data_IF_412283418917
#
_entry.id   IF_412283418917
#
_cell.length_a   1.000
_cell.length_b   1.000
_cell.length_c   1.000
_cell.angle_alpha   90.00
_cell.angle_beta   90.00
_cell.angle_gamma   90.00
#
_symmetry.space_group_name_H-M   'P 1'
#
loop_
_entity.id
_entity.type
_entity.pdbx_description
1 polymer ?
#
# COMPACT_ATOMS: atom_id res chain seq x y z
N UNK A 1 41.10 7.87 14.62
CA UNK A 1 40.41 6.60 15.00
C UNK A 1 39.31 6.86 13.83
N UNK A 2 39.00 6.47 13.02
CA UNK A 2 37.53 6.09 12.71
C UNK A 2 36.61 4.86 12.07
N UNK A 3 36.22 4.61 13.07
CA UNK A 3 34.96 3.43 12.81
C UNK A 3 34.29 3.82 11.82
N UNK A 4 34.40 3.05 10.29
CA UNK A 4 33.54 3.17 9.91
C UNK A 4 32.51 2.09 10.51
N UNK A 5 31.01 2.67 10.58
CA UNK A 5 29.86 1.79 11.01
C UNK A 5 29.76 0.98 9.59
N UNK A 6 29.74 0.19 9.59
CA UNK A 6 29.50 -0.65 8.23
C UNK A 6 27.26 -0.70 8.31
N UNK A 7 26.91 -0.27 8.14
CA UNK A 7 25.13 -0.43 8.43
C UNK A 7 25.03 -1.45 7.38
N UNK A 8 24.62 -2.77 7.47
CA UNK A 8 24.01 -3.60 6.67
C UNK A 8 22.55 -3.72 6.89
N UNK A 9 22.13 -2.61 6.13
CA UNK A 9 21.16 -2.67 5.66
C UNK A 9 20.36 -4.08 5.16
N UNK A 10 19.26 -4.75 6.24
CA UNK A 10 18.85 -5.74 5.27
C UNK A 10 18.20 -5.90 3.93
N UNK A 11 18.00 -6.24 3.11
CA UNK A 11 17.51 -5.71 2.05
C UNK A 11 16.14 -5.97 2.25
N UNK A 12 14.93 -5.08 2.86
CA UNK A 12 13.09 -5.14 2.69
C UNK A 12 13.20 -5.95 1.89
N UNK A 13 12.19 -6.81 2.10
CA UNK A 13 11.88 -7.64 1.00
C UNK A 13 11.88 -6.49 -0.75
N UNK A 14 11.92 -6.89 -1.43
CA UNK A 14 12.03 -6.21 -2.44
C UNK A 14 10.55 -6.93 -3.70
N UNK A 15 9.41 -6.26 -2.79
CA UNK A 15 8.30 -6.48 -3.74
C UNK A 15 8.58 -5.44 -4.67
N UNK A 16 9.08 -5.66 -6.25
CA UNK A 16 9.35 -4.78 -7.32
C UNK A 16 8.09 -4.56 -7.30
N UNK A 17 7.53 -3.78 -7.22
CA UNK A 17 6.99 -2.53 -7.42
C UNK A 17 7.82 -1.68 -8.81
N UNK A 18 7.51 -2.44 -9.76
CA UNK A 18 8.33 -2.04 -10.75
C UNK A 18 7.42 -0.51 -11.21
N UNK A 19 8.08 0.79 -10.61
CA UNK A 19 7.43 1.90 -10.54
C UNK A 19 7.48 2.59 -12.08
N UNK A 20 6.51 2.50 -13.09
CA UNK A 20 5.82 3.28 -14.47
C UNK A 20 6.71 4.49 -14.47
N UNK A 21 7.82 5.23 -14.34
CA UNK A 21 8.12 6.19 -13.75
C UNK A 21 8.86 6.78 -15.67
N UNK A 22 7.83 7.09 -16.10
CA UNK A 22 8.03 8.42 -17.58
C UNK A 22 8.99 9.47 -16.96
N UNK A 23 9.88 9.75 -17.54
CA UNK A 23 10.99 10.69 -17.62
C UNK A 23 9.89 11.85 -18.42
N UNK A 24 10.03 13.28 -17.95
CA UNK A 24 9.81 14.01 -18.60
C UNK A 24 11.29 14.87 -19.13
N UNK A 25 12.01 14.30 -20.03
CA UNK A 25 12.80 15.71 -20.37
C UNK A 25 12.41 16.64 -20.92
N UNK A 26 12.90 17.95 -20.65
CA UNK A 26 12.30 18.88 -21.25
C UNK A 26 13.18 19.03 -23.00
N UNK A 27 12.15 19.38 -23.97
CA UNK A 27 12.37 19.23 -24.88
C UNK A 27 13.37 20.42 -25.88
N UNK A 28 15.06 20.20 -25.44
CA UNK A 28 15.22 20.23 -26.03
C UNK A 28 16.00 19.77 -27.42
N UNK A 29 16.68 20.40 -28.45
CA UNK A 29 16.86 20.45 -30.40
C UNK A 29 16.78 18.78 -30.37
N UNK A 30 16.37 18.69 -31.03
CA UNK A 30 16.88 17.61 -32.40
C UNK A 30 19.09 17.20 -32.07
N UNK A 31 19.10 16.79 -31.19
CA UNK A 31 20.34 15.73 -31.01
C UNK A 31 20.38 14.05 -32.34
N UNK A 32 20.58 14.28 -32.95
CA UNK A 32 21.01 12.64 -34.22
C UNK A 32 20.18 11.45 -33.11
N UNK A 33 19.20 11.09 -33.30
CA UNK A 33 19.01 9.71 -32.76
C UNK A 33 20.14 8.45 -32.90
N UNK A 34 20.92 8.63 -31.94
CA UNK A 34 21.84 7.26 -31.23
C UNK A 34 20.76 6.24 -31.26
N UNK A 35 21.03 5.58 -32.25
CA UNK A 35 20.60 4.12 -32.05
C UNK A 35 21.05 3.30 -30.57
N UNK A 36 19.96 3.35 -29.61
CA UNK A 36 19.57 2.61 -28.81
C UNK A 36 20.44 1.56 -28.34
N UNK A 37 21.19 0.86 -27.51
CA UNK A 37 22.68 0.00 -27.81
C UNK A 37 21.89 -0.95 -27.01
N UNK A 38 22.01 -2.03 -27.82
CA UNK A 38 21.55 -3.45 -26.81
C UNK A 38 22.64 -4.07 -25.88
N UNK A 39 22.40 -3.89 -25.03
CA UNK A 39 23.02 -4.48 -23.77
C UNK A 39 23.01 -6.08 -23.84
N UNK A 40 21.85 -6.46 -23.90
CA UNK A 40 21.53 -7.82 -23.81
C UNK A 40 20.84 -8.23 -24.68
N UNK A 41 20.31 -9.56 -25.43
CA UNK A 41 20.02 -10.79 -26.13
C UNK A 41 19.42 -11.90 -25.16
N UNK A 42 18.38 -11.86 -25.41
CA UNK A 42 17.89 -13.52 -24.55
C UNK A 42 17.06 -14.62 -25.53
N UNK A 43 17.39 -15.38 -25.49
CA UNK A 43 16.17 -16.84 -26.31
C UNK A 43 16.23 -15.78 -27.93
N UNK A 44 14.95 -15.94 -28.43
CA UNK A 44 14.88 -15.99 -29.86
C UNK A 44 14.56 -14.10 -30.47
N UNK A 45 14.17 -13.41 -29.32
CA UNK A 45 13.65 -12.22 -30.10
C UNK A 45 13.63 -11.05 -28.47
N UNK A 46 14.29 -11.59 -27.59
CA UNK A 46 13.88 -10.25 -26.38
C UNK A 46 15.43 -9.85 -25.91
N UNK A 47 15.58 -8.67 -26.33
CA UNK A 47 16.36 -7.56 -25.95
C UNK A 47 16.20 -7.12 -24.54
N UNK A 48 17.70 -6.07 -24.34
CA UNK A 48 17.57 -5.36 -23.03
C UNK A 48 18.18 -4.38 -23.68
N UNK A 49 17.76 -2.67 -23.72
CA UNK A 49 18.41 -1.95 -23.84
C UNK A 49 19.39 -0.94 -22.81
N UNK A 50 20.16 -0.12 -23.49
CA UNK A 50 20.45 0.94 -22.90
C UNK A 50 19.72 1.72 -21.88
N UNK A 51 18.71 2.18 -22.71
CA UNK A 51 17.89 3.16 -21.94
C UNK A 51 17.10 2.68 -20.92
N UNK A 52 16.73 1.63 -20.66
CA UNK A 52 15.78 0.54 -19.93
C UNK A 52 16.65 0.22 -18.74
N UNK A 53 18.06 0.22 -19.19
CA UNK A 53 19.28 -0.07 -17.75
C UNK A 53 19.04 1.10 -16.82
N UNK A 54 19.37 2.18 -17.62
CA UNK A 54 19.46 4.17 -16.93
C UNK A 54 17.78 4.32 -16.59
N UNK A 55 16.74 4.26 -17.28
CA UNK A 55 15.98 4.18 -16.50
C UNK A 55 15.60 3.74 -15.43
N UNK A 56 15.83 2.13 -14.72
CA UNK A 56 15.81 1.09 -13.76
C UNK A 56 17.19 1.98 -12.46
N UNK A 57 18.12 1.95 -13.06
CA UNK A 57 19.28 2.75 -12.33
C UNK A 57 19.02 4.75 -11.82
N UNK A 58 18.05 5.04 -12.37
CA UNK A 58 17.55 6.23 -12.37
C UNK A 58 16.98 6.27 -10.93
N UNK A 59 15.71 5.24 -11.34
CA UNK A 59 14.89 5.29 -10.50
C UNK A 59 15.26 4.48 -9.25
N UNK A 60 15.97 3.77 -9.00
CA UNK A 60 16.64 3.35 -7.72
C UNK A 60 17.56 4.36 -7.37
N UNK A 61 18.30 5.30 -7.74
CA UNK A 61 19.04 6.14 -7.52
C UNK A 61 17.82 6.90 -6.91
N UNK A 62 16.86 7.62 -7.36
CA UNK A 62 15.83 8.32 -6.25
C UNK A 62 15.35 7.69 -5.85
N UNK A 63 14.95 6.56 -5.16
CA UNK A 63 14.65 6.07 -4.31
C UNK A 63 15.65 5.89 -2.84
N UNK A 64 16.91 5.54 -3.49
CA UNK A 64 17.60 5.37 -2.44
C UNK A 64 19.37 6.44 -3.11
N UNK A 65 19.12 7.73 -3.13
CA UNK A 65 20.57 8.40 -3.43
C UNK A 65 21.65 8.13 -2.61
N UNK A 66 21.54 7.53 -0.85
CA UNK A 66 22.87 7.35 -0.35
C UNK A 66 23.49 5.81 -0.41
N UNK A 67 22.93 4.96 -1.19
CA UNK A 67 22.90 3.83 -1.33
C UNK A 67 23.88 3.45 -3.13
N UNK A 68 23.00 4.34 -3.54
CA UNK A 68 23.53 3.95 -5.10
C UNK A 68 24.72 4.15 -5.34
N UNK A 69 25.20 3.21 -6.24
CA UNK A 69 26.34 3.10 -6.68
C UNK A 69 26.56 2.73 -8.24
N UNK A 70 26.91 3.28 -9.24
CA UNK A 70 27.25 2.80 -10.67
C UNK A 70 27.43 1.47 -10.60
N UNK A 71 28.18 0.43 -9.89
CA UNK A 71 28.37 -1.00 -9.84
C UNK A 71 26.99 -1.59 -9.64
N UNK A 72 26.19 -1.28 -9.04
CA UNK A 72 24.35 -1.94 -9.19
C UNK A 72 24.08 -2.18 -10.24
N UNK A 73 24.39 -1.55 -11.44
CA UNK A 73 23.73 -1.70 -12.92
C UNK A 73 24.12 -2.74 -13.09
N UNK A 74 25.31 -3.80 -12.82
CA UNK A 74 25.48 -4.71 -13.18
C UNK A 74 24.07 -6.10 -12.37
N UNK A 75 24.02 -5.74 -11.36
CA UNK A 75 22.88 -6.23 -10.94
C UNK A 75 21.16 -6.14 -11.20
N UNK A 76 21.27 -4.55 -11.78
CA UNK A 76 19.93 -4.31 -12.85
C UNK A 76 19.95 -4.97 -13.25
N UNK A 77 21.18 -5.37 -14.72
CA UNK A 77 20.74 -5.69 -15.86
C UNK A 77 20.55 -7.60 -15.68
N UNK A 78 21.48 -7.92 -14.40
CA UNK A 78 21.13 -9.20 -14.40
C UNK A 78 19.35 -9.39 -14.07
N UNK A 79 18.96 -9.12 -12.54
CA UNK A 79 17.87 -9.07 -12.90
C UNK A 79 16.77 -8.64 -13.82
N UNK A 80 17.11 -7.67 -15.19
CA UNK A 80 16.27 -7.54 -16.28
C UNK A 80 16.11 -8.68 -17.05
N UNK A 81 17.76 -9.80 -17.14
CA UNK A 81 17.89 -11.16 -17.65
C UNK A 81 17.14 -12.02 -17.65
N UNK A 82 17.24 -11.94 -15.88
CA UNK A 82 16.35 -13.27 -15.17
C UNK A 82 15.02 -12.96 -15.29
N UNK A 83 14.44 -11.54 -15.73
CA UNK A 83 12.48 -11.41 -15.68
C UNK A 83 12.90 -11.72 -17.27
N UNK A 84 13.23 -11.30 -18.18
CA UNK A 84 12.94 -11.83 -19.86
C UNK A 84 13.53 -13.30 -19.99
N UNK A 85 14.18 -14.08 -19.42
CA UNK A 85 14.39 -15.35 -18.96
C UNK A 85 12.81 -16.12 -18.65
N UNK A 86 12.23 -15.80 -17.80
CA UNK A 86 11.06 -15.87 -17.16
C UNK A 86 10.13 -15.93 -17.74
N UNK A 87 9.71 -14.58 -18.89
CA UNK A 87 8.81 -14.58 -19.55
C UNK A 87 9.39 -15.37 -20.86
N UNK A 88 9.82 -15.74 -21.18
CA UNK A 88 10.28 -16.44 -22.46
C UNK A 88 9.91 -18.52 -22.05
N UNK A 89 10.06 -18.36 -20.37
CA UNK A 89 10.00 -19.34 -20.05
C UNK A 89 8.75 -19.51 -20.15
N UNK A 90 7.63 -19.03 -19.63
CA UNK A 90 6.26 -18.62 -19.84
C UNK A 90 5.78 -19.23 -21.28
N UNK A 91 5.95 -18.28 -22.52
CA UNK A 91 6.07 -18.87 -23.81
C UNK A 91 5.94 -20.18 -23.86
N UNK A 92 7.27 -21.19 -23.60
CA UNK A 92 7.53 -22.28 -23.62
C UNK A 92 6.84 -22.86 -22.85
N UNK A 93 6.26 -22.90 -21.80
CA UNK A 93 5.30 -23.23 -21.10
C UNK A 93 3.96 -23.28 -21.40
N UNK A 94 3.32 -22.18 -22.36
CA UNK A 94 1.80 -21.54 -22.38
C UNK A 94 1.47 -21.33 -21.51
N UNK A 95 1.94 -20.47 -20.57
CA UNK A 95 1.38 -19.71 -19.71
C UNK A 95 0.77 -18.42 -19.98
N UNK A 96 -0.49 -18.24 -19.75
CA UNK A 96 -1.02 -17.24 -20.80
C UNK A 96 -1.61 -16.31 -19.50
N UNK A 97 -1.54 -15.11 -19.97
CA UNK A 97 -1.79 -13.49 -19.17
C UNK A 97 -3.18 -12.97 -19.89
N UNK A 98 -4.20 -12.97 -19.82
CA UNK A 98 -5.43 -12.25 -19.96
C UNK A 98 -5.77 -10.75 -20.25
N UNK A 99 -5.82 -10.77 -21.56
CA UNK A 99 -6.30 -9.05 -21.52
C UNK A 99 -6.61 -8.25 -20.47
N UNK A 100 -7.82 -8.64 -20.38
CA UNK A 100 -8.35 -8.01 -18.80
C UNK A 100 -7.58 -8.25 -17.53
N UNK A 101 -7.17 -9.14 -17.87
CA UNK A 101 -5.79 -9.25 -16.72
C UNK A 101 -4.65 -8.05 -16.41
N UNK A 102 -4.25 -7.72 -17.30
CA UNK A 102 -3.41 -6.77 -18.09
C UNK A 102 -4.31 -5.39 -18.16
N UNK A 103 -5.38 -5.16 -18.15
CA UNK A 103 -6.01 -4.09 -18.25
C UNK A 103 -6.45 -3.39 -16.46
N UNK A 104 -6.98 -4.40 -15.90
CA UNK A 104 -6.90 -4.18 -14.35
C UNK A 104 -6.02 -4.26 -13.51
N UNK A 105 -4.54 -5.33 -13.88
CA UNK A 105 -3.81 -4.08 -13.24
C UNK A 105 -3.25 -2.79 -13.80
N UNK A 106 -3.42 -2.62 -15.16
CA UNK A 106 -2.88 -0.98 -15.05
C UNK A 106 -3.90 -0.07 -15.01
N UNK A 107 -5.06 -0.28 -14.12
CA UNK A 107 -5.78 0.38 -13.85
C UNK A 107 -5.78 0.53 -12.43
N UNK A 108 -5.14 -0.40 -11.96
CA UNK A 108 -5.39 -0.45 -10.09
C UNK A 108 -3.75 0.84 -10.18
N UNK A 109 -2.81 0.51 -11.15
CA UNK A 109 -1.69 1.06 -10.63
C UNK A 109 -2.14 2.48 -11.11
N UNK A 110 -2.44 2.63 -12.56
CA UNK A 110 -2.99 4.06 -12.48
C UNK A 110 -3.76 4.72 -11.34
N UNK A 111 -4.44 4.07 -10.99
CA UNK A 111 -5.43 4.94 -9.79
C UNK A 111 -4.71 5.24 -8.57
N UNK A 112 -3.77 4.38 -8.07
CA UNK A 112 -3.04 4.78 -7.45
C UNK A 112 -2.02 5.91 -7.31
N UNK A 113 -1.53 5.87 -8.20
CA UNK A 113 -0.43 7.41 -9.17
C UNK A 113 -1.17 8.25 -9.35
N UNK A 114 -2.82 8.35 -9.42
CA UNK A 114 -3.39 9.61 -9.96
C UNK A 114 -4.02 9.73 -8.44
N UNK A 115 -4.45 8.97 -7.13
CA UNK A 115 -5.25 9.41 -5.89
C UNK A 115 -3.82 9.66 -5.17
N UNK A 116 -3.13 8.70 -5.26
CA UNK A 116 -1.53 9.21 -4.22
C UNK A 116 -0.65 9.74 -4.30
N UNK A 117 -0.20 9.97 -5.79
CA UNK A 117 1.01 11.06 -6.17
C UNK A 117 0.75 12.38 -6.56
N UNK A 118 -0.31 12.08 -7.51
CA UNK A 118 -0.26 13.23 -8.38
C UNK A 118 -1.86 13.70 -8.16
N UNK A 119 -2.13 13.44 -7.17
CA UNK A 119 -4.15 13.87 -6.39
C UNK A 119 -4.77 14.07 -7.62
N UNK A 120 -4.63 13.83 -9.01
CA UNK A 120 -5.88 14.05 -9.89
C UNK A 120 -5.13 13.23 -11.15
N UNK A 121 -5.89 13.05 -12.11
CA UNK A 121 -5.80 12.69 -13.31
C UNK A 121 -5.62 13.43 -14.31
N UNK A 122 -5.99 15.29 -14.11
CA UNK A 122 -5.45 16.30 -14.83
C UNK A 122 -3.60 16.72 -14.51
N UNK A 123 -3.80 16.55 -13.41
CA UNK A 123 -2.24 16.35 -12.92
C UNK A 123 -1.54 15.44 -13.60
N UNK A 124 -1.73 14.55 -13.72
CA UNK A 124 -1.04 13.41 -14.29
C UNK A 124 -0.62 13.58 -15.63
N UNK A 125 -1.76 13.73 -15.94
CA UNK A 125 -1.76 14.45 -17.86
C UNK A 125 -0.78 15.58 -17.97
N UNK A 126 -0.91 16.81 -17.07
CA UNK A 126 -0.07 17.37 -17.23
C UNK A 126 1.11 17.38 -16.58
N UNK A 127 1.84 16.72 -15.92
CA UNK A 127 2.92 16.19 -15.78
C UNK A 127 3.84 15.64 -16.58
N UNK A 128 2.69 14.34 -16.65
CA UNK A 128 3.26 13.34 -17.95
C UNK A 128 3.77 13.97 -19.51
N UNK A 129 2.41 15.13 -19.78
CA UNK A 129 2.24 15.03 -20.96
C UNK A 129 1.55 13.99 -21.91
N UNK A 130 1.36 13.14 -21.71
CA UNK A 130 0.24 11.98 -21.96
C UNK A 130 -1.12 12.21 -21.16
N UNK A 131 -1.83 11.39 -22.14
CA UNK A 131 -3.07 11.09 -21.71
C UNK A 131 -3.31 9.47 -20.93
N UNK A 132 -4.06 9.38 -20.36
CA UNK A 132 -4.05 8.23 -19.29
C UNK A 132 -4.23 7.13 -20.20
N UNK A 133 -4.83 7.27 -21.16
CA UNK A 133 -5.02 6.27 -22.74
C UNK A 133 -3.50 5.90 -22.91
N UNK A 134 -3.03 6.86 -23.34
CA UNK A 134 -1.99 7.43 -24.32
C UNK A 134 -0.58 5.88 -22.83
N UNK A 135 -0.81 6.63 -21.53
CA UNK A 135 0.09 6.17 -21.01
C UNK A 135 -0.17 4.22 -20.30
N UNK A 136 -1.45 3.85 -20.20
CA UNK A 136 -2.27 2.91 -20.39
C UNK A 136 -1.35 2.03 -21.74
N UNK A 137 -1.65 2.53 -23.33
CA UNK A 137 -0.78 1.64 -24.25
C UNK A 137 0.64 1.27 -24.39
N UNK A 138 1.12 1.96 -23.80
CA UNK A 138 2.98 2.36 -23.70
C UNK A 138 3.11 0.98 -22.92
N UNK A 139 2.40 1.13 -21.91
CA UNK A 139 2.58 0.17 -20.78
C UNK A 139 2.53 -0.93 -20.59
N UNK A 140 1.28 -1.81 -21.39
CA UNK A 140 0.42 -2.94 -21.57
C UNK A 140 1.38 -4.25 -21.91
N UNK A 141 2.55 -3.80 -22.83
CA UNK A 141 3.24 -4.75 -22.91
C UNK A 141 4.02 -5.16 -21.80
N UNK A 142 4.80 -3.75 -21.19
CA UNK A 142 5.57 -3.98 -20.19
C UNK A 142 5.11 -4.63 -18.95
N UNK A 143 3.65 -4.37 -18.79
CA UNK A 143 2.67 -4.82 -17.33
C UNK A 143 2.14 -6.61 -17.95
N UNK A 144 1.97 -7.12 -19.09
CA UNK A 144 1.91 -8.32 -19.65
C UNK A 144 2.84 -8.87 -18.95
N UNK A 145 4.41 -8.66 -19.61
CA UNK A 145 5.47 -9.54 -19.30
C UNK A 145 6.07 -9.37 -18.19
N UNK A 146 5.81 -8.48 -17.32
CA UNK A 146 5.82 -8.22 -15.61
C UNK A 146 5.18 -9.50 -15.22
N UNK A 147 3.59 -9.90 -15.35
CA UNK A 147 2.52 -10.55 -15.01
C UNK A 147 2.97 -12.17 -15.42
N UNK A 148 3.70 -12.33 -16.48
CA UNK A 148 4.25 -13.22 -17.19
C UNK A 148 5.41 -14.18 -15.95
N UNK A 149 6.21 -13.47 -15.45
CA UNK A 149 7.40 -13.58 -15.57
C UNK A 149 7.07 -13.66 -13.93
N UNK A 150 6.45 -12.82 -13.32
CA UNK A 150 5.57 -13.86 -11.66
C UNK A 150 4.93 -13.85 -11.35
N UNK A 151 4.16 -14.37 -13.04
CA UNK A 151 3.60 -16.10 -12.74
C UNK A 151 4.57 -17.84 -13.24
N UNK A 152 5.38 -17.22 -13.66
CA UNK A 152 6.40 -18.34 -13.31
C UNK A 152 7.25 -18.51 -12.23
N UNK A 153 7.96 -17.29 -11.86
CA UNK A 153 8.44 -17.22 -10.78
C UNK A 153 7.58 -18.13 -9.76
N UNK A 154 6.15 -17.56 -9.57
CA UNK A 154 5.36 -18.15 -8.19
C UNK A 154 4.69 -19.71 -8.44
N UNK A 155 4.61 -20.18 -9.67
CA UNK A 155 5.10 -21.64 -10.10
C UNK A 155 6.27 -22.50 -9.77
N UNK A 156 7.42 -21.74 -9.74
CA UNK A 156 8.96 -22.69 -9.30
C UNK A 156 8.99 -22.31 -7.90
N UNK A 157 8.41 -21.45 -7.25
CA UNK A 157 8.82 -20.92 -5.84
C UNK A 157 7.39 -21.30 -4.69
N UNK A 158 6.11 -22.10 -5.24
CA UNK A 158 5.06 -21.95 -5.23
C UNK A 158 5.25 -23.68 -3.35
N UNK A 159 6.17 -24.35 -4.01
CA UNK A 159 6.65 -25.59 -2.77
C UNK A 159 7.87 -25.08 -2.37
N UNK A 160 8.19 -23.84 -2.15
CA UNK A 160 9.50 -23.35 -1.36
C UNK A 160 9.03 -22.88 -0.14
N UNK A 161 9.39 -24.16 1.05
CA UNK A 161 9.17 -23.62 2.49
C UNK A 161 10.16 -23.70 3.00
N UNK A 162 10.50 -23.46 4.39
CA UNK A 162 11.90 -22.73 5.10
C UNK A 162 10.59 -23.58 7.03
N UNK A 163 11.88 -24.45 7.05
CA UNK A 163 11.67 -25.48 8.25
C UNK A 163 11.84 -24.85 9.03
N UNK A 164 11.83 -24.82 10.49
CA UNK A 164 13.03 -23.77 11.93
C UNK A 164 14.24 -24.79 12.01
N UNK A 165 14.36 -25.71 11.71
CA UNK A 165 15.73 -26.39 11.53
C UNK A 165 16.86 -25.39 10.40
N UNK A 166 16.31 -25.25 9.36
CA UNK A 166 16.72 -24.16 7.71
C UNK A 166 16.85 -22.85 8.69
N UNK A 167 16.18 -22.33 9.44
CA UNK A 167 16.00 -21.24 10.02
C UNK A 167 17.05 -20.53 11.24
N UNK A 168 17.16 -21.94 12.09
CA UNK A 168 18.43 -22.33 12.80
C UNK A 168 19.71 -22.32 12.24
N UNK A 169 19.77 -23.19 10.93
CA UNK A 169 20.98 -22.75 10.12
C UNK A 169 21.32 -21.77 9.72
N UNK A 170 20.78 -21.12 9.15
CA UNK A 170 20.84 -19.63 8.56
C UNK A 170 21.05 -18.80 9.30
N UNK A 171 20.78 -18.96 10.19
CA UNK A 171 20.96 -17.34 11.57
C UNK A 171 22.43 -18.03 12.27
N UNK A 172 23.27 -19.02 12.35
CA UNK A 172 24.27 -19.66 13.20
C UNK A 172 25.34 -19.32 11.88
N UNK A 173 24.77 -19.24 10.87
CA UNK A 173 26.15 -18.41 9.79
C UNK A 173 26.08 -17.55 9.14
N UNK A 174 25.41 -16.33 10.45
CA UNK A 174 26.04 -15.23 10.15
C UNK A 174 27.15 -15.00 11.47
N UNK A 175 27.94 -14.29 10.79
CA UNK A 175 29.01 -13.95 12.25
C UNK A 175 28.10 -12.60 13.41
N UNK A 176 28.59 -13.27 14.29
CA UNK A 176 27.69 -12.27 15.85
C UNK A 176 28.23 -10.83 15.77
N UNK A 177 28.86 -10.43 15.19
CA UNK A 177 29.45 -9.08 14.35
C UNK A 177 28.38 -8.03 13.19
N UNK A 178 28.40 -8.96 12.65
CA UNK A 178 27.59 -8.72 11.35
C UNK A 178 25.94 -8.85 11.52
N UNK A 179 25.40 -9.75 12.87
CA UNK A 179 23.95 -9.56 13.14
C UNK A 179 23.35 -8.06 13.48
N UNK A 180 22.33 -7.75 12.88
CA UNK A 180 22.11 -6.40 12.87
C UNK A 180 21.25 -6.60 14.20
N UNK A 181 21.32 -4.88 14.37
CA UNK A 181 20.56 -4.34 15.70
C UNK A 181 19.70 -4.02 15.79
N UNK A 182 18.36 -4.32 16.42
CA UNK A 182 16.82 -4.01 16.18
C UNK A 182 16.71 -2.78 17.63
N UNK A 183 16.25 -1.88 17.21
CA UNK A 183 15.79 -0.66 18.16
C UNK A 183 14.58 -1.38 19.01
N UNK A 184 14.09 -1.28 20.14
CA UNK A 184 13.12 -1.47 20.51
C UNK A 184 11.55 -1.48 20.27
N UNK A 185 10.82 -2.55 19.94
CA UNK A 185 10.04 -2.86 19.27
C UNK A 185 8.62 -3.49 20.35
N UNK A 186 7.42 -2.90 20.45
CA UNK A 186 6.22 -2.94 21.13
C UNK A 186 5.17 -4.06 20.14
N UNK A 187 4.84 -4.45 20.51
CA UNK A 187 3.38 -5.31 19.97
C UNK A 187 1.70 -4.36 21.13
N UNK A 188 1.59 -3.63 20.32
CA UNK A 188 0.36 -2.80 21.44
C UNK A 188 -1.01 -3.33 20.68
N UNK A 189 -2.08 -3.52 21.20
CA UNK A 189 -3.44 -3.52 20.94
C UNK A 189 -4.14 -2.48 20.96
N UNK A 190 -5.65 -2.14 20.79
CA UNK A 190 -6.37 -1.07 21.09
C UNK A 190 -8.02 -1.94 21.14
N UNK A 191 -8.54 -1.22 21.95
CA UNK A 191 -10.46 -1.34 21.82
C UNK A 191 -10.41 0.18 21.65
N UNK A 192 -11.34 0.29 20.33
CA UNK A 192 -12.20 1.80 20.23
C UNK A 192 -13.60 1.50 20.17
N UNK A 193 -13.91 2.50 20.93
CA UNK A 193 -15.80 2.59 20.67
C UNK A 193 -15.41 4.34 20.64
N UNK A 194 -16.45 4.11 19.55
CA UNK A 194 -16.77 5.64 19.09
C UNK A 194 -17.80 6.18 20.07
N UNK A 195 -17.53 7.52 20.04
CA UNK A 195 -18.87 8.00 20.97
C UNK A 195 -20.39 8.05 20.02
N UNK A 196 -21.45 7.54 20.68
CA UNK A 196 -22.64 7.27 20.79
C UNK A 196 -22.98 9.09 19.91
N UNK A 197 -24.10 9.07 19.10
CA UNK A 197 -24.27 10.60 18.80
C UNK A 197 -25.38 10.56 19.70
N UNK A 198 -25.90 11.76 20.49
CA UNK A 198 -27.16 12.03 20.78
C UNK A 198 -28.57 11.99 19.74
N UNK A 199 -29.19 11.50 20.52
CA UNK A 199 -30.72 11.33 20.07
C UNK A 199 -31.12 12.82 19.06
N UNK A 200 -30.75 14.02 19.72
CA UNK A 200 -31.28 15.23 19.53
C UNK A 200 -30.30 15.79 18.32
N UNK A 201 -29.27 15.72 18.74
CA UNK A 201 -28.10 16.30 17.49
C UNK A 201 -28.54 14.98 16.39
N UNK A 202 -28.43 14.03 15.97
CA UNK A 202 -28.88 12.97 15.35
C UNK A 202 -29.93 13.50 14.39
N UNK A 203 -31.08 13.86 15.11
CA UNK A 203 -32.32 14.46 14.52
C UNK A 203 -31.82 15.99 14.31
N UNK A 204 -31.53 16.60 15.01
CA UNK A 204 -30.57 18.00 14.51
C UNK A 204 -30.32 18.27 12.96
N UNK A 205 -29.01 17.19 12.69
CA UNK A 205 -28.22 17.03 11.88
C UNK A 205 -28.90 16.74 10.31
N UNK A 206 -29.93 15.64 10.31
CA UNK A 206 -31.29 15.31 9.58
C UNK A 206 -32.01 16.38 9.62
N UNK A 207 -32.43 17.10 10.47
CA UNK A 207 -33.62 18.06 10.27
C UNK A 207 -32.79 19.38 9.37
N UNK A 208 -31.32 19.84 9.81
CA UNK A 208 -30.45 20.19 8.56
C UNK A 208 -30.44 20.30 6.91
N UNK A 209 -30.12 18.77 7.54
CA UNK A 209 -30.28 18.59 5.35
C UNK A 209 -31.30 18.43 4.67
N UNK A 210 -32.11 17.97 5.83
CA UNK A 210 -34.02 18.40 5.10
C UNK A 210 -34.41 19.80 4.78
N UNK A 211 -33.77 20.67 5.35
CA UNK A 211 -34.16 22.26 5.05
C UNK A 211 -33.11 22.57 4.05
N UNK A 212 -31.61 21.97 3.47
CA UNK A 212 -31.02 22.07 2.50
C UNK A 212 -31.56 21.88 1.50
N UNK A 213 -31.74 20.60 1.43
CA UNK A 213 -32.50 19.80 0.32
C UNK A 213 -33.75 20.32 -0.17
N UNK A 214 -34.94 20.48 0.89
CA UNK A 214 -35.79 21.86 0.59
C UNK A 214 -35.62 23.26 -0.15
N UNK A 215 -34.91 23.53 0.32
CA UNK A 215 -34.14 24.76 -0.58
C UNK A 215 -33.75 24.46 -1.71
N UNK A 216 -32.87 23.22 -2.24
CA UNK A 216 -32.38 23.17 -3.42
C UNK A 216 -33.46 22.32 -4.37
N UNK A 217 -34.69 21.57 -3.49
CA UNK A 217 -35.07 21.38 -4.59
C UNK A 217 -36.95 22.06 -5.00
N UNK A 218 -37.38 22.32 -3.90
CA UNK A 218 -38.55 23.30 -4.04
C UNK A 218 -38.37 24.89 -4.42
N UNK A 219 -37.33 25.12 -3.72
CA UNK A 219 -37.13 26.52 -3.91
C UNK A 219 -35.51 27.20 -5.09
N UNK A 220 -35.29 26.15 -5.85
CA UNK A 220 -34.20 26.18 -7.02
C UNK A 220 -33.03 26.67 -6.86
N UNK A 221 -32.62 26.97 -5.43
CA UNK A 221 -31.28 27.01 -4.54
C UNK A 221 -29.97 26.44 -5.67
N UNK A 222 -29.13 26.70 -5.97
CA UNK A 222 -28.11 26.27 -6.31
C UNK A 222 -27.51 25.14 -5.43
N UNK A 223 -26.98 23.65 -6.00
CA UNK A 223 -26.79 22.53 -4.98
C UNK A 223 -25.50 23.18 -5.21
N UNK A 224 -24.30 23.45 -5.92
CA UNK A 224 -23.14 24.00 -5.29
C UNK A 224 -22.90 25.12 -4.31
N UNK A 225 -23.26 25.71 -4.72
CA UNK A 225 -23.75 27.50 -3.38
C UNK A 225 -23.77 26.50 -2.25
N UNK A 226 -24.93 25.23 -1.98
CA UNK A 226 -24.98 24.91 -0.96
C UNK A 226 -24.67 24.23 -0.54
N UNK A 227 -23.84 23.16 -1.12
CA UNK A 227 -22.30 22.56 -1.05
C UNK A 227 -21.42 23.43 -0.36
N UNK A 228 -20.88 24.23 -1.02
CA UNK A 228 -19.77 25.03 -0.53
C UNK A 228 -19.96 25.89 0.91
N UNK A 229 -21.49 26.32 1.23
CA UNK A 229 -21.84 27.19 2.17
C UNK A 229 -21.91 25.82 3.32
N UNK A 230 -22.45 24.81 3.00
CA UNK A 230 -22.77 24.22 4.42
C UNK A 230 -22.24 22.87 4.14
N UNK A 231 -21.56 22.02 3.25
CA UNK A 231 -21.52 20.86 3.46
C UNK A 231 -20.31 20.50 4.34
N UNK A 232 -19.98 19.77 5.09
CA UNK A 232 -18.72 19.28 6.26
C UNK A 232 -18.22 18.07 5.47
N UNK A 233 -18.57 17.85 3.77
CA UNK A 233 -17.15 16.89 3.94
C UNK A 233 -16.05 17.85 3.35
N UNK A 234 -14.48 17.50 4.17
CA UNK A 234 -13.58 18.03 3.33
C UNK A 234 -12.89 17.92 1.86
N UNK A 235 -13.47 17.29 1.56
CA UNK A 235 -12.65 16.28 -0.29
C UNK A 235 -13.79 16.81 -1.27
N UNK A 236 -14.98 17.64 -0.50
CA UNK A 236 -15.60 18.38 -2.24
C UNK A 236 -16.60 19.18 -1.74
N UNK A 237 -16.51 19.83 -0.84
CA UNK A 237 -17.15 20.79 -0.37
C UNK A 237 -16.81 22.33 -0.94
N UNK A 238 -15.29 22.28 -1.44
CA UNK A 238 -14.86 23.25 -1.73
C UNK A 238 -14.68 23.47 -3.29
N UNK A 239 -15.37 22.50 -3.88
CA UNK A 239 -15.63 22.08 -5.17
C UNK A 239 -16.81 21.98 -5.63
N UNK A 240 -17.63 22.24 -4.33
CA UNK A 240 -19.17 22.50 -4.43
C UNK A 240 -19.88 21.17 -4.59
N UNK A 241 -19.29 20.44 -3.77
CA UNK A 241 -19.33 18.96 -3.81
C UNK A 241 -19.58 17.63 -4.16
N UNK A 242 -19.13 18.33 -5.80
CA UNK A 242 -18.48 17.52 -6.80
C UNK A 242 -17.14 16.52 -6.65
N UNK A 243 -17.51 15.45 -6.69
CA UNK A 243 -16.93 13.93 -7.20
C UNK A 243 -17.12 13.66 -8.52
N UNK A 244 -16.19 13.48 -9.50
CA UNK A 244 -16.38 12.60 -10.38
C UNK A 244 -15.85 10.96 -10.87
N UNK A 245 -16.55 10.53 -11.84
CA UNK A 245 -15.88 9.05 -11.70
C UNK A 245 -16.17 8.00 -10.44
N UNK A 246 -17.51 8.45 -9.77
CA UNK A 246 -17.79 7.88 -8.58
C UNK A 246 -18.10 6.08 -9.58
N UNK A 247 -17.56 5.19 -9.17
CA UNK A 247 -18.15 3.79 -9.49
C UNK A 247 -18.77 3.04 -8.50
N UNK A 248 -19.34 2.23 -8.92
CA UNK A 248 -20.55 1.39 -8.46
C UNK A 248 -19.95 -0.25 -7.77
N UNK A 249 -19.23 0.18 -9.11
CA UNK A 249 -18.37 -1.56 -8.81
C UNK A 249 -16.79 -1.76 -7.63
N UNK A 250 -15.55 -0.11 -8.05
CA UNK A 250 -14.69 -0.18 -7.51
C UNK A 250 -14.51 -0.72 -5.88
N UNK A 251 -15.76 -0.59 -5.00
CA UNK A 251 -15.33 0.02 -3.55
C UNK A 251 -14.89 1.48 -3.41
N UNK A 252 -14.87 1.54 -2.36
CA UNK A 252 -14.08 3.19 -1.74
C UNK A 252 -15.40 4.11 -1.38
N UNK A 253 -16.37 3.98 -2.15
CA UNK A 253 -17.81 4.38 -0.98
C UNK A 253 -18.59 3.69 -0.31
N UNK A 254 -19.07 4.36 0.55
CA UNK A 254 -20.07 3.81 1.19
C UNK A 254 -21.48 3.19 0.35
N UNK A 255 -21.76 1.84 0.82
CA UNK A 255 -22.62 1.16 0.15
C UNK A 255 -23.93 1.59 0.05
N UNK A 256 -24.22 2.60 0.68
CA UNK A 256 -26.13 3.41 0.64
C UNK A 256 -25.58 4.13 -0.03
N UNK A 257 -24.72 5.00 0.09
CA UNK A 257 -24.28 6.28 -0.78
C UNK A 257 -23.89 6.04 -2.06
N UNK A 258 -23.54 4.65 -2.53
CA UNK A 258 -23.78 3.92 -4.21
C UNK A 258 -24.88 3.97 -4.43
N UNK A 259 -26.09 2.90 -3.65
CA UNK A 259 -26.95 2.72 -3.61
C UNK A 259 -28.13 3.85 -3.99
N UNK A 260 -28.36 4.83 -3.21
CA UNK A 260 -28.80 6.30 -3.75
C UNK A 260 -28.19 6.64 -4.80
N UNK A 261 -27.19 7.33 -5.25
CA UNK A 261 -26.59 7.87 -6.28
C UNK A 261 -27.18 7.06 -7.63
N UNK A 262 -26.67 6.06 -7.73
CA UNK A 262 -26.96 4.83 -8.94
C UNK A 262 -28.62 5.12 -9.27
N UNK A 263 -29.70 5.35 -8.27
CA UNK A 263 -31.05 5.50 -8.37
C UNK A 263 -31.31 6.71 -9.15
N UNK A 264 -30.52 7.53 -9.00
CA UNK A 264 -31.01 8.91 -9.95
C UNK A 264 -31.09 9.27 -11.23
N UNK A 265 -31.68 9.83 -11.90
CA UNK A 265 -31.54 10.23 -13.09
C UNK A 265 -30.56 11.56 -13.32
N UNK A 266 -30.12 11.79 -14.50
CA UNK A 266 -29.80 13.24 -14.25
C UNK A 266 -30.26 14.48 -13.89
N UNK A 267 -29.61 15.26 -13.06
CA UNK A 267 -30.22 16.17 -12.71
C UNK A 267 -30.93 16.18 -10.88
N UNK A 268 -32.08 14.45 -10.76
CA UNK A 268 -32.65 14.32 -9.96
C UNK A 268 -31.46 14.52 -8.24
N UNK A 269 -32.13 15.04 -6.92
CA UNK A 269 -31.12 14.94 -5.94
C UNK A 269 -32.17 13.54 -5.24
N UNK A 270 -31.18 13.01 -4.51
CA UNK A 270 -31.89 11.85 -3.61
C UNK A 270 -32.64 12.20 -2.57
N UNK A 271 -33.63 11.10 -1.79
CA UNK A 271 -33.96 11.44 -0.24
C UNK A 271 -32.36 11.30 0.72
N UNK A 272 -32.46 11.80 1.53
CA UNK A 272 -31.32 11.98 2.94
C UNK A 272 -31.11 10.30 3.06
N UNK A 273 -29.79 10.31 2.81
CA UNK A 273 -28.75 9.50 3.03
C UNK A 273 -28.24 8.88 3.95
N UNK A 274 -28.45 8.08 4.71
CA UNK A 274 -27.13 7.61 6.01
C UNK A 274 -26.25 7.42 5.65
N UNK A 275 -24.93 7.35 5.88
CA UNK A 275 -23.74 6.50 5.76
C UNK A 275 -23.32 6.38 7.55
N UNK A 276 -22.05 5.81 7.64
CA UNK A 276 -20.90 5.68 8.73
C UNK A 276 -20.53 7.48 9.15
N UNK A 277 -20.63 7.68 7.64
CA UNK A 277 -20.14 9.07 7.97
C UNK A 277 -21.06 10.63 7.95
N UNK A 278 -22.02 10.10 8.05
CA UNK A 278 -23.10 11.31 8.49
C UNK A 278 -24.49 10.81 7.64
N UNK A 279 -25.23 12.08 7.24
CA UNK A 279 -26.26 12.50 6.47
C UNK A 279 -25.36 13.20 5.00
N UNK A 280 -26.16 12.49 3.90
CA UNK A 280 -25.86 12.95 2.21
C UNK A 280 -27.18 13.27 2.05
N UNK A 281 -27.01 13.91 1.22
CA UNK A 281 -28.08 14.58 -0.40
C UNK A 281 -27.01 14.53 -1.31
N UNK A 282 -27.38 13.80 -2.58
CA UNK A 282 -26.63 13.21 -3.66
C UNK A 282 -27.38 14.22 -5.31
N UNK A 283 -26.68 14.62 -5.55
CA UNK A 283 -27.28 15.00 -7.23
C UNK A 283 -26.48 14.61 -8.63
N UNK A 284 -27.10 13.77 -9.26
CA UNK A 284 -26.54 12.83 -9.86
C UNK A 284 -26.27 14.26 -11.03
N UNK A 285 -25.01 13.93 -11.65
CA UNK A 285 -24.64 15.15 -12.42
C UNK A 285 -24.55 14.66 -14.04
N UNK A 286 -23.93 13.60 -14.44
CA UNK A 286 -23.89 12.87 -15.77
C UNK A 286 -23.31 11.39 -14.96
N UNK A 287 -24.40 10.18 -15.69
CA UNK A 287 -24.58 8.93 -15.26
C UNK A 287 -23.69 8.37 -16.72
N UNK A 288 -22.35 7.35 -16.07
CA UNK A 288 -21.80 7.06 -17.48
C UNK A 288 -21.73 5.09 -17.90
N UNK A 289 -22.69 4.98 -17.34
CA UNK A 289 -23.18 3.18 -17.21
C UNK A 289 -22.68 2.83 -15.79
N UNK A 290 -21.65 2.42 -15.29
CA UNK A 290 -21.37 1.91 -14.13
C UNK A 290 -20.38 2.50 -13.35
N UNK A 291 -20.42 4.10 -13.86
CA UNK A 291 -19.56 5.68 -13.24
C UNK A 291 -20.24 6.32 -13.29
N UNK A 292 -20.48 7.65 -12.37
CA UNK A 292 -21.43 8.73 -12.83
C UNK A 292 -20.50 9.88 -12.19
N UNK A 293 -20.55 10.72 -12.30
CA UNK A 293 -20.18 12.30 -11.89
C UNK A 293 -21.13 12.86 -10.78
N UNK A 294 -21.07 13.03 -9.67
CA UNK A 294 -22.16 13.30 -8.60
C UNK A 294 -21.47 14.59 -7.96
N UNK A 295 -22.85 14.78 -7.49
CA UNK A 295 -22.22 16.06 -6.34
C UNK A 295 -23.08 15.67 -4.86
N UNK A 296 -22.58 15.84 -3.71
CA UNK A 296 -23.19 15.85 -2.37
C UNK A 296 -23.28 16.70 -1.86
N UNK A 297 -24.17 16.73 -0.51
CA UNK A 297 -23.77 17.56 0.92
C UNK A 297 -23.96 16.99 1.90
N UNK A 298 -23.03 16.58 2.85
CA UNK A 298 -22.79 16.01 4.08
C UNK A 298 -22.65 17.08 5.33
N UNK A 299 -23.75 16.35 6.41
CA UNK A 299 -23.76 16.94 7.45
C UNK A 299 -23.36 16.10 8.37
N UNK A 300 -22.85 15.91 9.36
CA UNK A 300 -22.06 14.91 10.67
C UNK A 300 -22.94 15.28 11.28
N UNK A 301 -23.52 14.94 12.32
CA UNK A 301 -23.97 14.93 13.46
C UNK A 301 -22.90 14.91 14.19
N UNK A 302 -23.03 16.14 15.24
CA UNK A 302 -21.44 16.62 15.90
C UNK A 302 -21.87 15.73 17.37
N UNK A 303 -20.36 15.00 17.63
CA UNK A 303 -20.19 14.56 19.12
C UNK A 303 -20.14 15.46 20.18
N UNK A 304 -21.00 15.28 21.53
CA UNK A 304 -20.52 16.65 22.72
C UNK A 304 -19.58 16.05 23.52
N UNK A 305 -18.94 16.57 24.65
CA UNK A 305 -18.31 16.18 25.55
C UNK A 305 -19.37 15.03 26.77
N UNK A 306 -20.48 15.68 26.79
CA UNK A 306 -21.10 14.09 27.37
C UNK A 306 -21.29 12.60 26.79
N UNK A 307 -20.97 12.23 24.88
CA UNK A 307 -20.99 11.58 24.11
C UNK A 307 -19.88 11.28 24.55
N UNK A 308 -18.56 11.45 24.74
CA UNK A 308 -17.37 11.18 24.98
C UNK A 308 -17.31 10.65 26.80
N UNK A 309 -18.07 11.39 27.27
CA UNK A 309 -17.72 10.66 28.56
C UNK A 309 -18.89 9.38 28.85
N UNK A 310 -19.82 8.72 27.92
CA UNK A 310 -20.11 8.01 27.73
C UNK A 310 -19.30 6.65 27.09
N UNK A 311 -18.97 7.34 25.87
CA UNK A 311 -17.92 6.01 25.66
C UNK A 311 -16.57 5.52 26.20
N UNK A 312 -16.07 6.63 26.93
CA UNK A 312 -14.75 6.55 28.07
C UNK A 312 -15.61 5.84 29.28
N UNK A 313 -16.89 5.87 29.85
CA UNK A 313 -17.57 5.11 30.78
C UNK A 313 -17.67 3.55 30.85
N UNK A 314 -18.23 3.23 29.48
CA UNK A 314 -18.12 1.98 28.67
C UNK A 314 -16.93 1.56 28.81
N UNK A 315 -15.74 1.79 28.36
CA UNK A 315 -14.11 1.34 28.15
C UNK A 315 -13.80 1.37 29.46
N UNK A 316 -13.71 2.29 30.49
CA UNK A 316 -13.91 1.65 31.89
C UNK A 316 -14.31 0.59 32.27
N UNK A 317 -15.75 0.13 32.11
CA UNK A 317 -16.25 -1.11 32.29
C UNK A 317 -15.94 -2.02 31.77
N UNK A 318 -15.08 -1.91 29.93
CA UNK A 318 -14.45 -2.90 29.32
C UNK A 318 -13.18 -3.34 30.12
N UNK A 319 -12.35 -2.01 30.63
CA UNK A 319 -11.19 -2.60 31.66
C UNK A 319 -11.37 -2.99 32.66
N UNK A 320 -12.43 -2.85 33.24
CA UNK A 320 -12.64 -4.02 34.62
C UNK A 320 -12.90 -4.88 34.31
N UNK A 321 -13.57 -5.48 32.74
CA UNK A 321 -13.82 -7.15 32.58
C UNK A 321 -12.49 -7.58 32.30
N UNK A 322 -11.41 -6.23 31.68
CA UNK A 322 -10.54 -7.09 31.04
C UNK A 322 -8.57 -7.83 31.94
N UNK A 323 -8.88 -6.56 33.35
CA UNK A 323 -8.38 -6.52 34.57
C UNK A 323 -8.73 -7.67 35.48
N UNK A 324 -10.18 -8.14 35.77
CA UNK A 324 -10.19 -8.74 36.48
C UNK A 324 -10.22 -10.04 35.74
N UNK A 325 -9.94 -10.65 34.54
CA UNK A 325 -9.77 -11.69 33.66
C UNK A 325 -11.12 -12.44 33.16
N UNK A 326 -11.88 -12.04 33.30
CA UNK A 326 -13.49 -12.33 33.16
C UNK A 326 -13.54 -12.48 31.60
N UNK A 327 -12.98 -11.39 30.61
CA UNK A 327 -12.97 -11.76 29.25
C UNK A 327 -11.35 -11.13 28.92
N UNK A 328 -10.94 -12.05 27.99
CA UNK A 328 -9.46 -11.84 27.09
C UNK A 328 -9.38 -10.92 26.33
N UNK A 329 -8.57 -10.30 26.03
CA UNK A 329 -8.20 -9.26 25.21
C UNK A 329 -9.00 -9.47 23.84
N UNK A 330 -8.88 -10.50 22.99
CA UNK A 330 -9.32 -10.62 21.93
C UNK A 330 -10.98 -10.51 21.97
N UNK A 331 -11.87 -10.95 23.24
CA UNK A 331 -13.28 -11.25 23.20
C UNK A 331 -13.42 -9.97 23.16
N UNK A 332 -12.95 -9.12 24.05
CA UNK A 332 -13.48 -7.53 24.35
C UNK A 332 -13.33 -6.57 23.06
N UNK A 333 -12.29 -7.71 22.08
CA UNK A 333 -12.26 -6.46 21.17
C UNK A 333 -13.69 -6.86 19.60
N UNK A 334 -13.52 -8.13 19.67
CA UNK A 334 -14.98 -8.60 18.83
C UNK A 334 -15.97 -8.06 19.44
N UNK A 335 -16.29 -7.94 21.12
CA UNK A 335 -17.37 -7.46 21.68
C UNK A 335 -17.67 -6.07 22.07
N UNK A 336 -16.73 -5.23 21.90
CA UNK A 336 -16.77 -4.11 21.97
C UNK A 336 -16.23 -3.23 21.11
N UNK A 337 -15.29 -3.24 20.26
CA UNK A 337 -14.93 -2.42 19.58
C UNK A 337 -15.62 -1.87 18.29
N UNK A 338 -15.30 -1.03 18.26
CA UNK A 338 -16.11 -0.30 16.84
C UNK A 338 -15.12 0.06 15.36
N UNK A 339 -13.97 -0.19 15.77
CA UNK A 339 -12.85 0.06 14.96
C UNK A 339 -12.76 -1.38 14.15
N UNK A 340 -13.46 -1.71 12.90
CA UNK A 340 -13.29 -2.49 11.85
C UNK A 340 -12.20 -3.34 11.08
N UNK A 341 -11.01 -2.24 11.12
CA UNK A 341 -9.71 -2.90 11.23
C UNK A 341 -9.03 -3.50 12.35
N UNK A 342 -9.45 -3.13 13.64
CA UNK A 342 -8.52 -3.76 14.90
C UNK A 342 -9.27 -5.18 14.89
N UNK A 343 -10.75 -4.85 14.85
CA UNK A 343 -11.39 -6.33 14.47
C UNK A 343 -10.67 -7.46 13.91
N UNK A 344 -10.55 -7.33 13.12
CA UNK A 344 -9.69 -8.36 11.62
C UNK A 344 -8.56 -8.53 12.11
N UNK A 345 -7.76 -8.02 13.08
CA UNK A 345 -6.36 -8.24 13.47
C UNK A 345 -6.52 -8.41 15.29
N UNK A 346 -7.88 -8.89 15.34
CA UNK A 346 -7.63 -9.17 17.24
C UNK A 346 -7.64 -7.79 18.14
N UNK A 347 -7.51 -6.94 17.58
CA UNK A 347 -7.29 -5.61 18.32
C UNK A 347 -6.00 -5.10 18.28
N UNK A 348 -4.92 -6.15 17.91
CA UNK A 348 -3.67 -5.61 17.26
C UNK A 348 -3.58 -4.24 16.64
N UNK A 349 -2.46 -3.34 16.95
CA UNK A 349 -2.20 -2.47 15.60
C UNK A 349 -0.45 -3.30 14.95
N UNK A 350 -1.16 -3.07 13.69
CA UNK A 350 0.05 -3.65 12.56
C UNK A 350 0.41 -2.85 11.74
N UNK A 351 1.37 -2.86 10.97
CA UNK A 351 2.43 -1.94 10.14
C UNK A 351 1.26 -2.64 8.72
N UNK A 352 0.60 -1.55 8.01
CA UNK A 352 -0.24 -1.74 7.36
C UNK A 352 0.63 -2.58 5.74
N UNK A 353 2.13 -1.95 5.51
CA UNK A 353 2.66 -2.55 4.80
C UNK A 353 3.12 -4.28 4.63
N UNK A 354 3.71 -4.40 5.83
CA UNK A 354 3.93 -5.62 6.27
C UNK A 354 2.98 -6.44 6.65
N UNK A 355 1.70 -6.16 7.54
CA UNK A 355 1.19 -6.97 8.55
C UNK A 355 1.77 -7.64 9.67
N UNK A 356 2.79 -7.04 10.10
CA UNK A 356 3.48 -6.86 10.89
C UNK A 356 3.15 -6.19 12.58
N UNK A 357 2.93 -7.00 13.76
CA UNK A 357 2.44 -6.67 14.62
C UNK A 357 3.41 -6.32 15.31
N UNK A 358 4.77 -6.51 15.82
CA UNK A 358 5.81 -5.68 16.04
C UNK A 358 6.14 -4.32 15.15
N UNK A 359 6.03 -3.20 16.32
CA UNK A 359 6.37 -1.76 15.65
C UNK A 359 7.47 -1.63 16.38
N UNK A 360 8.17 -0.40 15.46
CA UNK A 360 9.37 -0.13 16.41
C UNK A 360 8.56 0.88 16.89
N UNK A 361 9.68 1.41 18.21
CA UNK A 361 8.22 2.71 19.32
C UNK A 361 8.53 3.75 18.59
N UNK A 362 9.89 4.46 17.50
CA UNK A 362 9.88 5.64 16.57
C UNK A 362 8.62 5.74 15.73
N UNK A 363 8.09 4.22 15.19
CA UNK A 363 7.08 4.19 14.17
C UNK A 363 5.42 4.81 14.53
N UNK A 364 5.53 4.12 15.70
CA UNK A 364 4.02 4.75 16.07
C UNK A 364 3.97 6.41 16.52
N UNK A 365 2.52 6.74 16.57
CA UNK A 365 2.12 7.94 16.66
C UNK A 365 2.97 8.74 18.11
N UNK A 366 3.04 10.01 18.11
CA UNK A 366 3.78 10.46 19.23
C UNK A 366 3.14 10.09 20.78
N UNK A 367 1.38 10.18 20.37
CA UNK A 367 0.68 10.23 21.70
C UNK A 367 0.75 9.04 22.11
N UNK A 368 0.53 7.79 21.16
CA UNK A 368 0.82 5.78 21.15
C UNK A 368 2.18 5.99 22.40
N UNK A 369 3.03 6.41 21.44
CA UNK A 369 4.62 6.00 21.83
C UNK A 369 4.61 6.54 23.83
N UNK A 370 4.46 7.87 23.99
CA UNK A 370 4.37 8.26 25.01
C UNK A 370 3.47 7.44 25.96
N UNK A 371 2.10 7.38 25.53
CA UNK A 371 1.58 6.19 26.68
C UNK A 371 1.75 4.90 26.87
N UNK A 372 2.34 4.30 25.82
CA UNK A 372 3.18 2.65 25.50
C UNK A 372 4.32 3.10 26.34
N UNK A 373 4.98 3.91 26.39
CA UNK A 373 6.42 4.11 27.18
C UNK A 373 6.37 4.07 28.75
N UNK A 374 4.65 4.23 29.29
CA UNK A 374 4.13 4.46 30.74
C UNK A 374 3.63 3.15 30.92
N UNK A 375 3.57 1.96 30.53
CA UNK A 375 2.54 1.13 30.63
C UNK A 375 3.47 0.00 31.13
N UNK A 376 3.24 -0.89 31.82
CA UNK A 376 4.08 -2.31 31.82
C UNK A 376 3.01 -3.45 30.31
N UNK A 377 4.19 -4.18 31.12
CA UNK A 377 4.08 -5.78 29.46
C UNK A 377 3.02 -6.00 30.14
N UNK A 378 1.61 -6.31 29.58
CA UNK A 378 0.46 -7.31 29.57
C UNK A 378 -0.89 -5.65 30.34
N UNK A 379 -0.16 -4.75 30.42
CA UNK A 379 -1.00 -3.57 31.51
C UNK A 379 -1.74 -3.15 30.34
N UNK A 380 -2.99 -2.29 30.46
CA UNK A 380 -4.12 -1.74 29.78
C UNK A 380 -3.96 -0.42 30.33
N UNK A 381 -4.24 0.88 29.34
CA UNK A 381 -4.01 2.16 29.45
C UNK A 381 -5.69 2.46 30.14
N UNK A 382 -5.75 3.56 30.86
CA UNK A 382 -6.89 4.30 31.10
C UNK A 382 -7.06 4.71 29.98
N UNK A 383 -8.67 4.54 29.60
CA UNK A 383 -9.89 5.07 28.79
C UNK A 383 -9.17 6.46 28.32
N UNK A 384 -9.46 7.25 27.11
CA UNK A 384 -8.60 8.00 26.94
C UNK A 384 -9.18 8.55 25.08
N UNK A 385 -9.47 9.89 24.65
CA UNK A 385 -10.08 10.33 23.69
C UNK A 385 -8.38 10.49 22.45
N UNK A 386 -8.69 9.76 21.38
CA UNK A 386 -7.53 10.15 20.14
C UNK A 386 -8.16 10.56 19.32
N UNK A 387 -7.54 10.82 18.31
CA UNK A 387 -7.88 11.37 16.70
C UNK A 387 -7.37 9.67 15.91
N UNK A 388 -8.32 9.41 15.28
CA UNK A 388 -8.05 8.20 14.40
C UNK A 388 -7.93 8.72 13.53
N UNK A 389 -6.31 8.42 13.26
CA UNK A 389 -5.36 8.90 11.52
C UNK A 389 -5.45 7.99 10.31
N UNK A 390 -7.13 7.20 10.59
CA UNK A 390 -7.43 6.64 9.19
C UNK A 390 -8.64 7.26 9.27
N UNK A 391 -9.94 7.86 10.24
CA UNK A 391 -10.75 8.58 9.58
C UNK A 391 -10.79 10.44 9.65
N UNK A 392 -9.52 10.50 10.95
CA UNK A 392 -9.68 12.29 11.19
C UNK A 392 -10.52 12.18 12.13
N UNK A 393 -11.26 11.02 12.73
CA UNK A 393 -12.56 11.55 13.65
C UNK A 393 -11.69 11.18 15.29
N UNK A 394 -12.52 12.09 16.16
CA UNK A 394 -12.06 11.85 17.10
C UNK A 394 -12.76 10.40 17.97
N UNK A 395 -12.17 9.51 18.55
CA UNK A 395 -12.93 8.40 19.38
C UNK A 395 -11.84 8.03 20.44
N UNK A 396 -12.54 7.37 21.43
CA UNK A 396 -12.07 6.66 22.81
C UNK A 396 -11.28 5.39 22.24
N UNK A 397 -10.39 5.12 23.13
CA UNK A 397 -9.83 3.93 23.01
C UNK A 397 -8.89 3.45 24.40
N UNK A 398 -8.86 2.38 24.71
CA UNK A 398 -7.97 1.61 25.82
C UNK A 398 -7.14 0.92 24.87
N UNK A 399 -5.83 1.14 25.54
CA UNK A 399 -4.41 0.52 25.00
C UNK A 399 -4.10 -0.26 25.62
N UNK A 400 -3.37 -1.41 24.61
CA UNK A 400 -2.67 -3.09 25.51
C UNK A 400 -1.58 -3.19 24.65
N UNK A 401 -0.68 -3.09 26.16
CA UNK A 401 0.85 -3.48 26.02
C UNK A 401 0.86 -4.60 25.68
N UNK A 402 1.21 -5.86 25.06
CA UNK A 402 1.14 -7.23 24.68
C UNK A 402 2.49 -7.57 25.26
N UNK A 403 3.39 -6.96 24.50
CA UNK A 403 5.09 -7.21 24.35
C UNK A 403 5.91 -6.11 24.07
N UNK A 404 7.36 -5.79 24.60
CA UNK A 404 7.83 -4.59 24.82
C UNK A 404 9.32 -5.81 24.41
N UNK A 405 10.60 -4.97 23.24
CA UNK A 405 11.64 -5.60 23.29
C UNK A 405 12.58 -4.93 23.82
N UNK A 406 14.10 -4.84 24.56
CA UNK A 406 14.55 -3.99 24.55
C UNK A 406 15.61 -4.19 22.98
N UNK A 407 15.97 -3.00 22.90
CA UNK A 407 17.78 -2.49 21.70
C UNK A 407 17.97 -4.22 21.79
N UNK A 408 18.24 -4.48 20.75
CA UNK A 408 19.58 -5.83 21.23
C UNK A 408 19.83 -6.13 19.56
N UNK A 409 20.84 -6.77 19.41
CA UNK A 409 21.22 -7.55 18.19
C UNK A 409 20.05 -8.82 18.13
N UNK A 410 20.01 -9.26 16.61
CA UNK A 410 18.88 -9.85 16.33
C UNK A 410 19.52 -11.60 16.98
N UNK A 411 18.11 -12.14 17.22
CA UNK A 411 18.14 -13.21 18.14
C UNK A 411 17.17 -14.08 17.50
N UNK A 412 16.98 -15.50 17.71
CA UNK A 412 16.02 -16.63 17.76
C UNK A 412 15.20 -16.22 18.79
N UNK A 413 14.82 -15.57 19.89
CA UNK A 413 13.75 -15.42 20.59
C UNK A 413 12.61 -14.64 20.44
N UNK A 414 13.33 -13.47 20.27
CA UNK A 414 12.72 -12.20 19.59
C UNK A 414 12.29 -12.08 18.27
N UNK A 415 13.11 -12.13 17.58
CA UNK A 415 13.54 -11.81 15.92
C UNK A 415 12.84 -13.06 15.00
N UNK A 416 12.63 -13.92 15.30
CA UNK A 416 12.10 -15.29 14.90
C UNK A 416 11.58 -15.27 13.66
N UNK A 417 10.86 -14.33 13.45
CA UNK A 417 9.73 -13.89 12.25
C UNK A 417 10.66 -13.36 10.83
N UNK A 418 11.39 -12.38 11.37
CA UNK A 418 12.13 -11.43 10.64
C UNK A 418 13.15 -12.64 10.28
N UNK A 419 13.68 -13.14 11.00
CA UNK A 419 15.11 -14.32 10.18
C UNK A 419 13.94 -15.20 9.43
N UNK A 420 13.50 -16.01 9.71
CA UNK A 420 12.65 -16.77 9.30
C UNK A 420 12.20 -16.21 7.70
N UNK A 421 11.76 -15.00 7.60
CA UNK A 421 11.51 -14.28 6.26
C UNK A 421 12.81 -13.92 5.23
N UNK A 422 13.67 -13.85 6.55
CA UNK A 422 15.18 -13.55 5.36
C UNK A 422 15.60 -14.59 4.96
N UNK A 423 16.07 -16.04 5.85
CA UNK A 423 15.83 -16.63 5.78
C UNK A 423 15.15 -17.50 4.15
N UNK A 424 13.87 -17.38 4.11
CA UNK A 424 13.18 -18.04 3.27
C UNK A 424 13.29 -16.98 1.75
N UNK A 425 13.13 -16.07 1.66
CA UNK A 425 13.77 -15.12 1.08
C UNK A 425 15.23 -15.68 -0.02
N UNK A 426 16.32 -15.78 1.31
CA UNK A 426 17.81 -16.54 0.71
C UNK A 426 17.07 -17.81 0.14
N UNK A 427 16.49 -18.73 0.61
CA UNK A 427 16.16 -19.98 -0.05
C UNK A 427 15.53 -19.51 -1.54
N UNK A 428 14.53 -19.13 -1.96
CA UNK A 428 13.63 -18.56 -2.72
C UNK A 428 15.21 -18.02 -3.59
N UNK A 429 15.91 -16.96 -3.34
CA UNK A 429 16.73 -16.49 -4.48
C UNK A 429 17.81 -18.12 -4.64
N UNK A 430 18.08 -18.86 -3.55
CA UNK A 430 18.79 -20.33 -4.66
C UNK A 430 17.96 -20.87 -5.57
N UNK A 431 16.86 -21.15 -5.28
CA UNK A 431 16.16 -22.18 -6.33
C UNK A 431 16.24 -21.02 -7.28
N UNK A 432 15.80 -20.12 -7.54
CA UNK A 432 15.82 -19.14 -8.91
C UNK A 432 17.23 -19.05 -9.08
N UNK A 433 18.34 -18.98 -8.90
CA UNK A 433 19.70 -19.42 -9.39
C UNK A 433 20.30 -20.70 -9.67
N UNK A 434 19.04 -21.19 -9.18
CA UNK A 434 19.69 -22.74 -9.52
C UNK A 434 19.01 -22.71 -11.09
N UNK A 435 17.84 -22.74 -10.76
CA UNK A 435 16.79 -22.42 -12.20
C UNK A 435 17.40 -22.03 -13.27
N UNK A 436 17.77 -20.72 -12.89
CA UNK A 436 18.67 -19.83 -14.26
C UNK A 436 20.07 -20.90 -14.75
N UNK A 437 20.83 -21.40 -13.44
CA UNK A 437 21.74 -22.38 -13.98
C UNK A 437 21.78 -23.21 -14.94
N UNK A 438 20.73 -23.81 -14.21
CA UNK A 438 19.81 -25.24 -15.69
C UNK A 438 19.33 -24.71 -16.74
N UNK A 439 18.88 -23.83 -16.99
CA UNK A 439 17.85 -23.41 -18.14
C UNK A 439 19.27 -22.31 -19.21
N UNK A 440 20.10 -21.79 -18.63
CA UNK A 440 20.88 -21.34 -18.98
C UNK A 440 21.40 -21.67 -21.04
N UNK A 441 22.03 -23.38 -20.98
CA UNK A 441 22.10 -24.26 -21.88
C UNK A 441 21.28 -24.07 -22.79
N UNK A 442 19.99 -24.28 -22.28
CA UNK A 442 18.86 -23.67 -23.40
C UNK A 442 18.24 -22.56 -23.94
N UNK A 443 19.16 -21.51 -23.40
CA UNK A 443 18.82 -19.89 -24.00
C UNK A 443 19.92 -19.62 -24.84
N UNK A 444 19.67 -18.85 -25.84
CA UNK A 444 21.14 -18.17 -26.39
C UNK A 444 21.25 -16.52 -25.46
N UNK A 445 21.88 -16.66 -24.90
CA UNK A 445 22.62 -15.69 -24.04
C UNK A 445 23.89 -14.41 -24.92
N UNK A 446 24.15 -13.43 -25.09
CA UNK A 446 24.46 -12.27 -25.36
C UNK A 446 24.63 -11.37 -24.89
N UNK A 447 25.53 -11.11 -23.83
CA UNK A 447 25.77 -9.53 -23.26
C UNK A 447 26.65 -8.81 -23.93
N UNK A 448 26.42 -7.56 -24.02
CA UNK A 448 27.48 -6.32 -23.91
C UNK A 448 29.03 -6.45 -23.01
N UNK A 449 29.63 -6.77 -24.03
CA UNK A 449 31.54 -6.89 -23.42
C UNK A 449 31.70 -5.89 -21.95
N UNK A 450 31.01 -4.51 -21.95
CA UNK A 450 30.96 -3.56 -20.98
C UNK A 450 30.79 -4.47 -19.57
N UNK A 451 29.41 -5.33 -19.86
CA UNK A 451 29.18 -5.85 -18.48
C UNK A 451 28.96 -7.36 -17.91
N UNK A 452 30.24 -8.19 -19.16
CA UNK A 452 30.65 -9.53 -19.73
C UNK A 452 31.14 -9.90 -18.68
N UNK A 453 31.92 -8.75 -18.06
CA UNK A 453 33.11 -8.67 -16.50
C UNK A 453 32.64 -8.65 -14.76
N UNK A 454 31.31 -8.02 -15.35
CA UNK A 454 30.50 -8.25 -13.46
C UNK A 454 30.49 -9.18 -13.38
N UNK A 455 30.83 -9.77 -11.69
CA UNK A 455 30.80 -10.60 -10.95
C UNK A 455 29.69 -11.16 -10.81
N UNK A 456 28.75 -10.69 -10.80
CA UNK A 456 26.96 -11.24 -11.12
C UNK A 456 26.83 -12.14 -12.27
N UNK A 457 27.42 -12.36 -13.00
CA UNK A 457 27.84 -13.15 -14.43
C UNK A 457 28.46 -13.81 -14.61
N UNK A 458 29.80 -13.98 -13.49
CA UNK A 458 30.52 -15.32 -12.95
C UNK A 458 30.02 -16.63 -13.43
N UNK A 459 29.30 -17.09 -13.30
CA UNK A 459 28.29 -18.69 -13.09
C UNK A 459 27.65 -18.47 -14.74
N UNK A 460 27.84 -17.19 -15.46
CA UNK A 460 27.19 -17.46 -16.87
C UNK A 460 28.30 -17.57 -17.94
N UNK A 461 29.16 -17.26 -17.61
CA UNK A 461 30.18 -17.09 -18.83
C UNK A 461 30.47 -17.99 -20.21
N UNK A 462 30.07 -19.59 -19.32
CA UNK A 462 30.56 -20.29 -20.12
C UNK A 462 29.29 -20.33 -21.53
N UNK A 463 28.42 -20.06 -21.16
CA UNK A 463 26.71 -19.57 -21.61
C UNK A 463 26.69 -18.91 -22.64
N UNK A 464 27.61 -17.53 -22.55
CA UNK A 464 27.30 -16.38 -22.99
C UNK A 464 28.03 -16.22 -24.43
N UNK A 465 27.10 -16.16 -25.33
CA UNK A 465 27.52 -15.91 -26.73
C UNK A 465 28.12 -14.46 -27.45
N UNK A 466 29.55 -14.58 -28.38
CA UNK A 466 30.23 -13.58 -28.54
C UNK A 466 29.36 -12.86 -29.17
#
# INVERSE_FOLDING_TARGET
MNSRRMRISFPASLCMLLGMFLFLQPAMAQQAQTADKILAIIGRSRIILQSELEAQAANLRQQSPEEYHDSMKCGILQQMILSKMLVEQAERDSIIVSNEEVEATLDNKLRYFITRVYGSKEKLEQVTGKTVYQIKDENREVVREQMLAERVQGQLLQNVAITPTEVRAFYNKIPADSLPFFPAAVEVGQIVIDPPVSPELDTYARKSLEEIRHQIVNEGKSFETMALMRSQDPGSRDNGGRYNDVSRVDGGWAPEFVAAAFKLQNGDVSPIVRTKFGYHIIQMVQRKGDRADVRHILIIPERTSADFKIALSRLDSVRAELMSGKLSFSQAVGKYSTDDMSKMTGGMIVDPQTNASQLEVDQLDPALALMVDSLEVGAYSQPHVFVNPQTGERSCRIVYLKSRTTPHKANLRDDYSKIQQVALTQKQNQKLEQWVRDKLPSYYLKIDPEYRDCSQFAGWKDFMHN
#
